data_IF_363815364598
#
_entry.id   IF_363815364598
#
_cell.length_a   1.000
_cell.length_b   1.000
_cell.length_c   1.000
_cell.angle_alpha   90.00
_cell.angle_beta   90.00
_cell.angle_gamma   90.00
#
_symmetry.space_group_name_H-M   'P 1'
#
loop_
_entity.id
_entity.type
_entity.pdbx_description
1 polymer ?
#
# COMPACT_ATOMS: atom_id res chain seq x y z
N UNK A 1 -6.38 -4.92 8.92
CA UNK A 1 -4.67 -5.33 9.59
C UNK A 1 -4.41 -4.14 8.94
N UNK A 2 -3.42 -3.07 9.43
CA UNK A 2 -2.41 -1.80 9.93
C UNK A 2 -1.22 -2.77 9.86
N UNK A 3 -0.24 -1.91 8.36
CA UNK A 3 1.36 -2.25 9.03
C UNK A 3 1.68 -1.42 8.47
N UNK A 4 2.70 -0.94 9.12
CA UNK A 4 4.02 -0.25 8.74
C UNK A 4 4.86 -0.72 8.12
N UNK A 5 5.64 0.23 7.25
CA UNK A 5 6.51 -0.49 6.11
C UNK A 5 7.72 0.75 5.82
N UNK A 6 9.16 0.49 5.12
CA UNK A 6 10.17 0.99 4.82
C UNK A 6 9.65 1.02 2.99
N UNK A 7 9.57 2.38 2.67
CA UNK A 7 9.65 2.70 1.44
C UNK A 7 10.39 1.68 0.64
N UNK A 8 11.37 1.28 1.06
CA UNK A 8 11.99 0.36 -0.21
C UNK A 8 11.42 -0.97 -0.46
N UNK A 9 10.55 -1.40 0.37
CA UNK A 9 9.95 -2.42 0.70
C UNK A 9 8.18 -2.28 0.16
N UNK A 10 7.64 -1.20 0.30
CA UNK A 10 6.07 -1.41 0.49
C UNK A 10 6.00 -1.98 -1.01
N UNK A 11 6.39 -1.87 -1.95
CA UNK A 11 5.81 -2.89 -3.23
C UNK A 11 5.71 -4.40 -2.93
N UNK A 12 7.36 -4.62 -2.96
CA UNK A 12 7.59 -6.19 -2.61
C UNK A 12 5.98 -6.79 -1.50
N UNK A 13 6.02 -5.71 -0.25
CA UNK A 13 5.11 -6.34 0.80
C UNK A 13 3.72 -6.74 0.39
N UNK A 14 3.26 -4.82 -0.80
CA UNK A 14 1.93 -5.33 -1.49
C UNK A 14 1.81 -6.89 -1.92
N UNK A 15 3.13 -6.55 -3.14
CA UNK A 15 3.01 -7.73 -3.88
C UNK A 15 3.07 -9.32 -2.97
N UNK A 16 4.07 -9.18 -2.05
CA UNK A 16 3.82 -10.41 -0.98
C UNK A 16 2.11 -10.65 -0.77
N UNK A 17 1.64 -9.74 0.14
CA UNK A 17 0.45 -9.49 0.29
C UNK A 17 -0.60 -10.05 -0.65
N UNK A 18 -0.56 -9.93 -1.96
CA UNK A 18 -1.24 -10.31 -2.43
C UNK A 18 -0.65 -11.86 -3.21
N UNK A 19 0.09 -12.10 -3.45
CA UNK A 19 0.05 -13.36 -2.96
C UNK A 19 -0.20 -14.21 -2.39
N UNK A 20 -0.17 -13.91 -0.68
CA UNK A 20 -0.96 -14.64 0.34
C UNK A 20 -2.20 -14.72 0.58
N UNK A 21 -2.79 -13.24 0.19
CA UNK A 21 -4.35 -12.89 0.90
C UNK A 21 -4.93 -12.88 -0.26
N UNK A 22 -4.61 -13.04 -1.86
CA UNK A 22 -5.17 -12.40 -3.06
C UNK A 22 -5.67 -11.19 -3.26
N UNK A 23 -6.37 -10.51 -4.28
CA UNK A 23 -6.90 -9.58 -4.68
C UNK A 23 -8.15 -8.80 -3.49
N UNK A 24 -6.94 -8.17 -2.35
CA UNK A 24 -7.95 -7.11 -1.66
C UNK A 24 -7.78 -6.15 -1.35
N UNK A 25 -8.98 -5.72 -1.12
CA UNK A 25 -8.92 -3.58 -1.23
C UNK A 25 -8.31 -3.39 -0.27
N UNK A 26 -6.89 -2.37 -0.39
CA UNK A 26 -6.22 -2.17 0.64
C UNK A 26 -5.89 -0.29 0.61
N UNK A 27 -6.08 0.04 1.62
CA UNK A 27 -5.46 1.58 1.69
C UNK A 27 -3.85 1.68 1.75
N UNK A 28 -2.89 2.26 1.39
CA UNK A 28 -1.55 2.89 1.00
C UNK A 28 -1.23 4.45 1.46
N UNK A 29 -1.38 4.62 2.72
CA UNK A 29 -1.46 5.70 3.27
C UNK A 29 0.42 6.17 3.36
N UNK A 30 0.77 7.92 2.99
CA UNK A 30 1.97 8.07 2.42
C UNK A 30 2.18 8.88 3.25
N UNK A 31 3.32 9.18 4.01
CA UNK A 31 3.57 10.77 4.46
C UNK A 31 2.50 11.60 5.32
N UNK A 32 1.72 10.84 6.17
CA UNK A 32 0.34 11.55 6.31
C UNK A 32 0.53 12.61 7.61
N UNK A 33 0.12 13.64 7.12
CA UNK A 33 -0.18 14.86 8.30
C UNK A 33 0.95 15.79 7.67
N UNK A 34 2.22 15.28 6.20
CA UNK A 34 2.76 16.61 5.72
C UNK A 34 2.21 16.89 4.10
N UNK A 35 2.50 18.01 3.73
CA UNK A 35 2.26 18.63 2.81
C UNK A 35 1.88 17.70 1.27
N UNK A 36 2.75 16.98 1.13
CA UNK A 36 2.53 15.74 -0.01
C UNK A 36 1.96 14.67 0.14
N UNK A 37 1.30 14.26 1.20
CA UNK A 37 0.48 12.85 1.96
C UNK A 37 -0.03 12.90 0.61
N UNK A 38 -0.20 11.35 0.63
CA UNK A 38 -0.89 10.28 -0.57
C UNK A 38 -1.50 9.28 0.42
N UNK A 39 -2.85 9.27 0.03
CA UNK A 39 -3.53 8.30 0.67
C UNK A 39 -4.46 7.55 -0.77
N UNK A 40 -4.05 6.27 -1.27
CA UNK A 40 -4.84 5.66 -2.54
C UNK A 40 -5.53 4.15 -1.39
N UNK A 41 -6.61 4.77 -1.82
CA UNK A 41 -7.45 3.01 -1.72
C UNK A 41 -8.10 2.51 -2.65
N UNK A 42 -7.53 1.14 -2.98
CA UNK A 42 -8.25 0.38 -4.36
C UNK A 42 -8.08 -1.30 -4.32
N UNK A 43 -7.98 -2.09 -5.30
CA UNK A 43 -7.37 -3.52 -5.01
C UNK A 43 -6.67 -3.51 -5.26
N UNK A 44 -5.43 -4.13 -4.40
CA UNK A 44 -4.12 -4.84 -4.75
C UNK A 44 -3.74 -4.93 -6.13
N UNK A 45 -4.51 -5.60 -7.25
CA UNK A 45 -4.21 -5.69 -8.34
C UNK A 45 -3.92 -4.24 -8.79
N UNK A 46 -4.76 -3.36 -8.71
CA UNK A 46 -4.88 -2.00 -9.27
C UNK A 46 -3.59 -1.12 -8.44
N UNK A 47 -3.33 -1.39 -7.83
CA UNK A 47 -2.29 -0.47 -6.75
C UNK A 47 -0.64 -1.32 -7.57
N UNK A 48 -0.65 -2.19 -7.78
CA UNK A 48 0.20 -3.04 -8.50
C UNK A 48 0.58 -2.96 -10.07
N UNK A 49 -0.31 -2.32 -10.50
CA UNK A 49 -0.45 -1.73 -12.41
C UNK A 49 -0.23 -0.42 -11.85
N UNK A 50 -0.56 0.58 -11.13
CA UNK A 50 -0.22 1.45 -10.65
C UNK A 50 0.93 2.46 -9.93
N UNK A 51 1.65 1.24 -9.55
CA UNK A 51 2.52 1.00 -8.90
C UNK A 51 3.69 2.26 -9.23
N UNK A 52 3.84 2.95 -9.89
CA UNK A 52 4.77 3.99 -10.41
C UNK A 52 4.29 5.52 -10.21
N UNK A 53 2.90 5.26 -9.37
CA UNK A 53 2.65 6.27 -8.41
C UNK A 53 3.16 6.44 -7.01
N UNK A 54 3.19 5.31 -5.95
CA UNK A 54 3.65 5.16 -5.01
C UNK A 54 5.38 5.03 -5.42
N UNK A 55 6.04 6.28 -5.19
CA UNK A 55 7.12 6.67 -4.90
C UNK A 55 7.78 5.87 -3.62
N UNK A 56 8.94 5.03 -3.99
CA UNK A 56 9.58 5.02 -2.36
C UNK A 56 10.26 5.15 -1.75
N UNK A 57 9.75 6.77 -1.15
CA UNK A 57 10.31 7.64 -0.25
C UNK A 57 9.63 7.94 1.01
N UNK A 58 9.56 8.23 2.41
CA UNK A 58 9.01 8.82 3.34
C UNK A 58 8.51 7.65 4.28
N UNK A 59 7.76 7.64 4.91
CA UNK A 59 7.33 6.47 5.86
C UNK A 59 5.27 6.32 5.38
N UNK A 60 5.20 4.80 5.14
CA UNK A 60 4.05 4.15 4.37
C UNK A 60 3.26 3.51 6.05
N UNK A 61 1.93 4.05 5.36
CA UNK A 61 1.37 2.63 6.57
C UNK A 61 0.05 1.85 5.52
N UNK A 62 -0.10 0.98 5.60
CA UNK A 62 -0.84 0.27 4.70
C UNK A 62 -2.22 -0.53 5.72
N UNK A 63 -2.96 -0.12 5.31
CA UNK A 63 -4.15 -0.94 5.96
C UNK A 63 -5.11 -1.99 4.75
N UNK A 64 -4.90 -3.24 5.40
CA UNK A 64 -5.89 -4.19 4.61
C UNK A 64 -7.21 -4.38 5.53
N UNK A 65 -8.31 -4.84 4.43
CA UNK A 65 -9.95 -4.74 4.27
C UNK A 65 -9.43 -6.28 4.78
N UNK A 66 -10.73 -6.79 5.45
CA UNK A 66 -11.19 -8.07 6.20
C UNK A 66 -11.52 -8.88 4.79
N UNK A 67 -11.19 -9.75 4.50
CA UNK A 67 -12.16 -11.32 3.89
C UNK A 67 -13.57 -10.55 4.22
N UNK A 68 -14.18 -10.68 3.27
CA UNK A 68 -15.64 -10.27 3.10
C UNK A 68 -16.32 -11.96 4.07
#
# INVERSE_FOLDING_TARGET
MTIYESPFRVIRLLSDIYEVLGNRTVCVAKDLTKLYELVITDTLENILQKKDLIKEKGEFVILIAKKD
#
